data_IF_539525623198
#
_entry.id   IF_539525623198
#
_cell.length_a   1.000
_cell.length_b   1.000
_cell.length_c   1.000
_cell.angle_alpha   90.00
_cell.angle_beta   90.00
_cell.angle_gamma   90.00
#
_symmetry.space_group_name_H-M   'P 1'
#
loop_
_entity.id
_entity.type
_entity.pdbx_description
1 polymer ?
#
# COMPACT_ATOMS: atom_id res chain seq x y z
N UNK A 1 -6.70 -31.88 -21.43
CA UNK A 1 -5.29 -31.75 -21.36
C UNK A 1 -5.09 -30.42 -22.30
N UNK A 2 -5.83 -30.33 -23.58
CA UNK A 2 -5.56 -29.10 -23.94
C UNK A 2 -6.82 -27.86 -23.25
N UNK A 3 -7.73 -28.62 -23.35
CA UNK A 3 -8.90 -27.17 -22.57
C UNK A 3 -8.84 -26.91 -21.22
N UNK A 4 -8.15 -27.29 -20.50
CA UNK A 4 -7.54 -27.40 -18.75
C UNK A 4 -6.50 -26.39 -19.03
N UNK A 5 -5.31 -26.17 -19.69
CA UNK A 5 -4.11 -25.34 -19.96
C UNK A 5 -4.75 -23.88 -20.80
N UNK A 6 -5.77 -24.49 -21.55
CA UNK A 6 -6.06 -23.02 -22.32
C UNK A 6 -7.20 -22.20 -21.17
N UNK A 7 -8.02 -22.68 -20.48
CA UNK A 7 -8.36 -22.35 -19.32
C UNK A 7 -7.84 -21.22 -18.19
N UNK A 8 -6.65 -22.55 -17.84
CA UNK A 8 -5.15 -21.59 -16.77
C UNK A 8 -4.66 -20.33 -17.06
N UNK A 9 -4.37 -20.38 -19.29
CA UNK A 9 -3.92 -19.43 -19.65
C UNK A 9 -5.27 -18.29 -19.72
N UNK A 10 -6.05 -18.58 -19.82
CA UNK A 10 -6.93 -17.10 -19.03
C UNK A 10 -6.85 -16.89 -17.80
N UNK A 11 -7.24 -17.28 -17.09
CA UNK A 11 -7.00 -17.12 -15.57
C UNK A 11 -5.77 -16.44 -15.10
N UNK A 12 -4.15 -17.01 -15.51
CA UNK A 12 -3.44 -15.90 -15.31
C UNK A 12 -2.99 -14.67 -15.69
N UNK A 13 -3.92 -14.20 -16.57
CA UNK A 13 -4.13 -13.40 -16.99
C UNK A 13 -5.11 -11.89 -16.69
N UNK A 14 -5.80 -12.26 -15.72
CA UNK A 14 -6.50 -11.29 -14.88
C UNK A 14 -6.29 -10.75 -13.53
N UNK A 15 -5.14 -11.82 -13.01
CA UNK A 15 -4.90 -11.29 -11.79
C UNK A 15 -4.06 -9.60 -11.33
N UNK A 16 -3.90 -9.12 -12.82
CA UNK A 16 -2.61 -8.00 -12.58
C UNK A 16 -3.20 -6.57 -12.32
N UNK A 17 -4.64 -6.33 -12.81
CA UNK A 17 -5.02 -5.19 -12.54
C UNK A 17 -5.82 -3.96 -11.86
N UNK A 18 -5.34 -4.57 -10.39
CA UNK A 18 -5.76 -4.25 -8.68
C UNK A 18 -5.13 -2.65 -8.20
N UNK A 19 -3.59 -2.92 -9.00
CA UNK A 19 -2.72 -1.82 -8.66
C UNK A 19 -3.13 -0.97 -9.08
N UNK A 20 -3.35 -0.28 -10.78
CA UNK A 20 -3.65 0.83 -11.39
C UNK A 20 -4.63 1.70 -11.12
N UNK A 21 -6.00 1.27 -10.30
CA UNK A 21 -6.41 1.62 -10.23
C UNK A 21 -6.34 2.94 -9.21
N UNK A 22 -5.61 2.50 -8.08
CA UNK A 22 -5.22 3.20 -6.87
C UNK A 22 -4.32 4.40 -7.38
N UNK A 23 -3.24 4.04 -8.45
CA UNK A 23 -2.97 4.79 -8.98
C UNK A 23 -2.93 6.73 -9.52
N UNK A 24 -4.13 5.89 -10.02
CA UNK A 24 -4.80 7.26 -10.77
C UNK A 24 -5.99 7.57 -9.93
N UNK A 25 -6.52 6.81 -8.85
CA UNK A 25 -7.67 7.57 -7.80
C UNK A 25 -6.92 8.43 -6.58
N UNK A 26 -5.75 8.30 -6.63
CA UNK A 26 -4.88 9.15 -5.31
C UNK A 26 -3.99 9.87 -5.98
N UNK A 27 -3.39 10.58 -5.26
CA UNK A 27 -2.22 11.88 -5.29
C UNK A 27 -1.15 10.85 -4.89
N UNK A 28 0.28 11.28 -5.69
CA UNK A 28 1.02 10.67 -5.05
C UNK A 28 2.09 11.72 -4.35
N UNK A 29 1.40 12.07 -3.35
CA UNK A 29 2.28 12.84 -2.08
C UNK A 29 2.60 11.90 -1.16
N UNK A 30 4.14 11.79 -1.09
CA UNK A 30 4.63 11.15 -0.28
C UNK A 30 4.31 11.68 1.67
N UNK A 31 3.44 11.04 2.36
CA UNK A 31 3.05 11.13 3.47
C UNK A 31 2.79 9.72 4.15
N UNK A 32 3.88 8.82 4.49
CA UNK A 32 3.83 7.39 4.65
C UNK A 32 2.54 7.63 5.86
N UNK A 33 2.22 6.17 5.53
CA UNK A 33 1.19 5.52 7.10
C UNK A 33 1.42 3.90 6.79
N UNK A 34 1.16 3.11 8.12
CA UNK A 34 1.09 1.87 8.40
C UNK A 34 -0.39 1.35 8.02
N UNK A 35 -0.42 0.27 7.50
CA UNK A 35 -1.46 -0.79 7.66
C UNK A 35 -1.08 -1.41 8.80
N UNK A 36 -2.43 -1.83 9.42
CA UNK A 36 -2.95 -2.72 10.03
C UNK A 36 -2.17 -4.84 9.23
N UNK A 37 -1.94 -4.59 8.53
CA UNK A 37 -1.11 -5.60 7.69
C UNK A 37 0.49 -5.36 7.62
N UNK A 38 0.61 -4.23 8.28
CA UNK A 38 2.39 -4.26 8.49
C UNK A 38 2.83 -3.58 7.30
N UNK A 39 2.13 -3.49 6.18
CA UNK A 39 2.57 -2.74 5.27
C UNK A 39 2.49 -0.74 5.06
N UNK A 40 3.69 -0.26 4.47
CA UNK A 40 3.63 0.92 4.66
C UNK A 40 3.37 1.78 2.96
N UNK A 41 1.97 2.48 3.24
CA UNK A 41 1.55 3.28 2.03
C UNK A 41 1.97 4.59 1.45
N UNK A 42 2.27 5.11 0.42
CA UNK A 42 2.61 5.76 0.39
C UNK A 42 1.91 7.37 1.09
N UNK A 43 0.40 7.28 1.45
CA UNK A 43 -0.20 7.84 1.66
C UNK A 43 -1.58 6.92 2.58
N UNK A 44 -2.32 8.14 3.30
CA UNK A 44 -3.81 7.63 3.38
C UNK A 44 -4.65 6.81 2.23
N UNK A 45 -4.88 7.66 1.29
CA UNK A 45 -5.59 7.50 0.28
C UNK A 45 -5.13 6.07 -0.46
N UNK A 46 -3.79 5.97 -0.89
CA UNK A 46 -3.39 4.63 -1.33
C UNK A 46 -3.41 3.58 0.10
N UNK A 47 -3.67 3.61 0.92
CA UNK A 47 -3.47 2.94 1.87
C UNK A 47 -5.18 2.21 1.82
N UNK A 48 -6.26 2.88 1.95
CA UNK A 48 -7.64 2.63 2.16
C UNK A 48 -8.10 2.52 0.62
N UNK A 49 -7.66 2.77 -0.55
CA UNK A 49 -7.96 2.53 -1.71
C UNK A 49 -7.37 0.78 -2.09
N UNK A 50 -6.19 0.85 -1.44
CA UNK A 50 -5.52 -0.86 -1.39
C UNK A 50 -6.22 -1.83 -0.58
N UNK A 51 -7.63 -1.11 0.46
CA UNK A 51 -8.54 -1.67 0.99
C UNK A 51 -7.50 -2.22 1.85
N UNK A 52 -6.35 -1.89 2.57
CA UNK A 52 -5.59 -1.76 3.68
C UNK A 52 -6.82 -0.62 4.98
N UNK A 53 -6.34 -1.60 6.02
CA UNK A 53 -7.03 -0.29 7.35
C UNK A 53 -5.63 0.44 7.64
N UNK A 54 -6.11 1.64 7.97
CA UNK A 54 -4.98 2.54 8.46
C UNK A 54 -4.56 1.85 9.95
N UNK A 55 -3.64 1.74 10.34
CA UNK A 55 -3.16 1.31 11.67
C UNK A 55 -2.83 3.00 12.97
N UNK A 56 -1.38 3.39 11.79
CA UNK A 56 -0.79 4.45 12.37
C UNK A 56 -0.05 5.50 11.51
N UNK A 57 0.47 6.80 11.64
CA UNK A 57 0.98 7.66 11.20
C UNK A 57 2.45 6.83 10.59
N UNK A 58 3.53 7.27 9.54
CA UNK A 58 4.29 7.42 9.25
C UNK A 58 4.62 5.75 9.09
N UNK A 59 6.00 5.11 8.59
CA UNK A 59 6.30 3.84 7.97
C UNK A 59 5.85 2.69 8.83
N UNK A 60 6.01 1.91 8.11
CA UNK A 60 5.76 0.54 9.55
C UNK A 60 6.93 0.18 9.93
N UNK A 61 7.18 -0.23 11.19
CA UNK A 61 8.42 -0.61 11.81
C UNK A 61 8.71 -2.21 11.64
N UNK A 62 9.41 -2.36 10.29
CA UNK A 62 10.02 -3.65 10.77
C UNK A 62 11.37 -3.61 10.76
N UNK A 63 11.64 -3.44 12.21
CA UNK A 63 13.00 -4.34 13.19
C UNK A 63 13.76 -2.81 12.84
N UNK A 64 13.63 -2.45 14.00
CA UNK A 64 14.67 -0.97 14.02
C UNK A 64 15.81 -0.42 13.40
N UNK A 65 15.62 0.74 12.18
CA UNK A 65 17.11 1.46 12.38
C UNK A 65 16.41 3.02 13.19
N UNK A 66 17.26 3.49 14.12
CA UNK A 66 17.26 4.43 14.85
C UNK A 66 17.17 5.91 13.98
N UNK A 67 16.60 7.03 14.49
CA UNK A 67 17.00 8.38 13.67
C UNK A 67 16.97 8.84 12.63
N UNK A 68 15.27 9.07 11.95
CA UNK A 68 15.47 10.71 11.66
C UNK A 68 14.15 11.42 13.10
N UNK A 69 14.97 12.16 13.55
CA UNK A 69 13.97 12.84 14.36
C UNK A 69 13.26 14.25 13.84
N UNK A 70 12.04 13.61 13.63
CA UNK A 70 10.95 14.80 13.86
C UNK A 70 10.14 14.89 14.77
N UNK A 71 10.19 13.89 16.07
CA UNK A 71 9.03 14.37 17.19
C UNK A 71 8.90 15.98 17.84
N UNK A 72 8.13 16.24 17.31
CA UNK A 72 7.61 17.24 18.29
C UNK A 72 7.56 18.88 17.48
N UNK A 73 7.51 19.91 16.52
CA UNK A 73 7.14 20.90 17.41
C UNK A 73 5.70 21.27 16.93
N UNK A 74 4.89 21.84 17.90
CA UNK A 74 3.07 21.59 18.32
C UNK A 74 4.01 22.99 19.06
N UNK A 75 3.01 23.83 18.52
CA UNK A 75 2.59 25.35 19.20
C UNK A 75 3.47 26.40 19.31
N UNK A 76 3.04 27.55 19.70
CA UNK A 76 2.20 28.39 19.83
C UNK A 76 1.17 28.10 18.85
#
# INVERSE_FOLDING_TARGET
>A
MIVVTLILSIVAWASAKSKLFCDLACAHDYVPVCGSNGQTYDNKCMCDCRGATFAHKGVCKADAEPNVDDSTTQAP
#
